data_IF_969629821521
#
_entry.id   IF_969629821521
#
_cell.length_a   1.000
_cell.length_b   1.000
_cell.length_c   1.000
_cell.angle_alpha   90.00
_cell.angle_beta   90.00
_cell.angle_gamma   90.00
#
_symmetry.space_group_name_H-M   'P 1'
#
loop_
_entity.id
_entity.type
_entity.pdbx_description
1 polymer ?
#
# COMPACT_ATOMS: atom_id res chain seq x y z
N UNK A 1 17.68 40.28 -44.65
CA UNK A 1 17.87 39.21 -44.43
C UNK A 1 17.27 38.54 -44.63
N UNK A 2 16.22 37.96 -45.67
CA UNK A 2 15.37 37.37 -45.98
C UNK A 2 15.24 35.91 -46.04
N UNK A 3 14.78 35.31 -44.76
CA UNK A 3 14.57 34.00 -44.53
C UNK A 3 13.69 33.41 -45.76
N UNK A 4 14.20 32.44 -46.55
CA UNK A 4 13.34 31.70 -47.82
C UNK A 4 12.57 30.63 -47.28
N UNK A 5 11.19 30.92 -46.74
CA UNK A 5 10.37 29.77 -46.33
C UNK A 5 9.95 28.92 -47.32
N UNK A 6 10.92 27.86 -47.37
CA UNK A 6 11.18 26.43 -48.31
C UNK A 6 9.17 25.70 -48.11
N UNK A 7 8.39 25.67 -49.23
CA UNK A 7 7.30 25.05 -49.06
C UNK A 7 7.23 23.58 -48.79
N UNK A 8 6.58 23.39 -47.82
CA UNK A 8 6.37 21.72 -47.43
C UNK A 8 6.09 20.88 -48.68
N UNK A 9 6.57 19.92 -49.00
CA UNK A 9 6.34 18.52 -49.95
C UNK A 9 5.79 17.39 -49.47
N UNK A 10 4.68 16.54 -50.49
CA UNK A 10 4.13 15.85 -49.95
C UNK A 10 4.37 14.75 -49.14
N UNK A 11 5.72 14.34 -49.78
CA UNK A 11 6.53 13.27 -49.05
C UNK A 11 7.49 13.56 -48.04
N UNK A 12 7.19 14.44 -47.67
CA UNK A 12 8.05 15.06 -46.30
C UNK A 12 6.76 15.12 -45.37
N UNK A 13 4.85 15.18 -45.84
CA UNK A 13 4.35 14.95 -44.54
C UNK A 13 3.91 13.44 -44.94
N UNK A 14 3.89 12.96 -45.36
CA UNK A 14 3.80 11.23 -45.22
C UNK A 14 5.02 10.89 -44.48
N UNK A 15 5.96 11.13 -44.54
CA UNK A 15 7.40 10.57 -43.79
C UNK A 15 6.55 11.04 -42.44
N UNK A 16 6.86 12.32 -42.01
CA UNK A 16 6.12 12.95 -41.15
C UNK A 16 5.29 12.54 -40.12
N UNK A 17 3.94 12.00 -40.43
CA UNK A 17 2.71 11.17 -40.00
C UNK A 17 3.31 9.98 -39.84
N UNK A 18 3.84 9.17 -40.26
CA UNK A 18 4.57 7.87 -40.35
C UNK A 18 5.53 7.63 -39.10
N UNK A 19 6.35 8.54 -39.31
CA UNK A 19 7.41 8.74 -37.78
C UNK A 19 6.70 9.24 -36.70
N UNK A 20 5.37 10.09 -36.63
CA UNK A 20 4.68 10.24 -35.39
C UNK A 20 3.76 8.59 -34.82
N UNK A 21 3.24 7.89 -36.02
CA UNK A 21 2.55 7.25 -35.89
C UNK A 21 3.25 5.74 -35.02
N UNK A 22 4.35 5.57 -35.21
CA UNK A 22 5.34 4.87 -34.83
C UNK A 22 5.89 4.92 -33.82
N UNK A 23 6.22 6.54 -33.03
CA UNK A 23 6.28 7.40 -32.36
C UNK A 23 5.14 7.16 -30.98
N UNK A 24 4.06 7.25 -31.35
CA UNK A 24 2.64 7.09 -30.40
C UNK A 24 2.75 5.67 -30.49
N UNK A 25 2.50 4.59 -30.81
CA UNK A 25 2.85 3.75 -30.50
C UNK A 25 4.05 2.95 -29.53
N UNK A 26 5.10 3.52 -29.74
CA UNK A 26 5.83 3.00 -28.83
C UNK A 26 5.50 3.94 -27.22
N UNK A 27 4.93 4.87 -27.20
CA UNK A 27 4.81 5.95 -26.30
C UNK A 27 3.52 5.01 -25.68
N UNK A 28 2.26 4.80 -26.35
CA UNK A 28 1.52 3.81 -25.82
C UNK A 28 1.89 2.32 -25.24
N UNK A 29 2.79 1.84 -25.47
CA UNK A 29 3.19 0.55 -25.02
C UNK A 29 4.04 0.77 -23.54
N UNK A 30 4.45 2.24 -23.84
CA UNK A 30 5.15 2.30 -22.10
C UNK A 30 4.19 3.20 -21.21
N UNK A 31 2.99 3.60 -21.71
CA UNK A 31 1.91 4.17 -20.79
C UNK A 31 1.03 3.33 -20.19
N UNK A 32 0.31 2.50 -21.52
CA UNK A 32 -0.50 1.25 -20.77
C UNK A 32 -0.30 0.27 -19.30
N UNK A 33 1.35 0.09 -19.57
CA UNK A 33 1.41 -1.12 -18.37
C UNK A 33 1.43 -0.16 -16.39
N UNK A 34 1.30 1.19 -16.75
CA UNK A 34 1.06 1.99 -15.66
C UNK A 34 -0.47 2.44 -14.50
N UNK A 35 -1.32 1.72 -15.35
CA UNK A 35 -3.07 1.82 -15.06
C UNK A 35 -2.77 0.60 -14.00
N UNK A 36 -2.83 -0.44 -14.44
CA UNK A 36 -3.22 -1.52 -13.52
C UNK A 36 -2.22 -1.69 -12.09
N UNK A 37 -1.10 -1.20 -12.00
CA UNK A 37 -0.23 -1.14 -10.55
C UNK A 37 -0.91 -0.25 -9.82
N UNK A 38 -1.97 0.37 -10.01
CA UNK A 38 -1.82 1.35 -10.18
C UNK A 38 -3.06 1.31 -8.74
N UNK A 39 -4.04 0.53 -8.65
CA UNK A 39 -4.74 -0.06 -7.80
C UNK A 39 -4.24 -1.14 -6.69
N UNK A 40 -3.22 -1.73 -6.88
CA UNK A 40 -2.65 -2.24 -5.48
C UNK A 40 -1.52 -1.68 -4.71
N UNK A 41 -1.06 -0.47 -5.42
CA UNK A 41 -0.72 0.61 -4.97
C UNK A 41 -1.31 1.06 -3.70
N UNK A 42 -2.38 1.88 -4.59
CA UNK A 42 -3.57 2.43 -3.24
C UNK A 42 -3.74 1.46 -1.95
N UNK A 43 -4.09 0.20 -2.52
CA UNK A 43 -3.69 -0.79 -1.28
C UNK A 43 -2.64 -0.60 -0.37
N UNK A 44 -1.98 -1.24 -0.74
CA UNK A 44 -0.86 -1.19 0.32
C UNK A 44 -0.06 0.00 1.14
N UNK A 45 -0.60 1.13 0.53
CA UNK A 45 -0.25 2.20 1.32
C UNK A 45 -1.41 2.51 2.55
N UNK A 46 -2.67 2.60 2.13
CA UNK A 46 -3.61 2.27 2.93
C UNK A 46 -3.21 1.20 4.20
N UNK A 47 -3.05 -0.13 3.64
CA UNK A 47 -3.20 -0.92 4.37
C UNK A 47 -2.22 -0.78 5.66
N UNK A 48 -0.77 -0.31 5.00
CA UNK A 48 0.35 -0.13 5.98
C UNK A 48 0.19 0.82 6.68
N UNK A 49 -0.52 2.34 6.37
CA UNK A 49 -1.14 3.39 7.50
C UNK A 49 -1.53 2.93 8.36
N UNK A 50 -3.29 2.16 7.79
CA UNK A 50 -3.80 1.49 8.96
C UNK A 50 -2.45 0.38 10.14
N UNK A 51 -2.49 -0.59 9.40
CA UNK A 51 -1.54 -1.45 10.58
C UNK A 51 -0.37 -0.85 11.31
N UNK A 52 0.32 0.38 10.53
CA UNK A 52 1.32 1.21 11.52
C UNK A 52 0.21 1.48 12.23
N UNK A 53 -0.71 2.20 11.78
CA UNK A 53 -1.65 3.55 13.28
C UNK A 53 -1.56 2.64 14.41
N UNK A 54 -2.00 1.00 14.36
CA UNK A 54 -2.68 -0.19 15.18
C UNK A 54 -1.02 -0.22 15.90
N UNK A 55 -0.41 -1.00 14.87
CA UNK A 55 0.91 -1.33 15.73
C UNK A 55 1.46 -0.07 16.60
N UNK A 56 1.62 1.12 16.10
CA UNK A 56 2.37 1.77 17.38
C UNK A 56 0.88 2.38 18.11
N UNK A 57 -0.04 1.78 18.04
CA UNK A 57 -0.85 1.92 19.39
C UNK A 57 -1.06 1.03 20.30
N UNK A 58 -0.82 -0.63 19.66
CA UNK A 58 -0.77 -1.70 20.89
C UNK A 58 0.67 -1.66 21.62
N UNK A 59 1.85 -1.00 20.77
CA UNK A 59 2.88 -1.21 20.98
C UNK A 59 3.61 0.25 22.08
N UNK A 60 2.69 1.01 22.29
CA UNK A 60 2.28 1.98 23.48
C UNK A 60 1.63 1.82 24.82
N UNK A 61 1.08 0.86 24.60
CA UNK A 61 0.44 -0.17 25.84
C UNK A 61 1.18 -0.78 26.77
N UNK A 62 0.91 -0.68 28.07
CA UNK A 62 2.02 -1.37 29.26
C UNK A 62 1.79 -3.07 28.77
N UNK A 63 2.89 -3.90 28.65
CA UNK A 63 3.24 -5.06 29.04
C UNK A 63 2.19 -6.03 29.20
N UNK A 64 1.20 -5.41 29.85
CA UNK A 64 0.41 -6.15 30.63
C UNK A 64 -0.83 -5.47 29.94
N UNK A 65 -1.24 -4.89 29.65
CA UNK A 65 -2.81 -3.84 29.43
C UNK A 65 -2.82 -4.46 28.06
N UNK A 66 -2.01 -4.79 27.15
CA UNK A 66 -1.76 -5.12 25.61
C UNK A 66 -2.86 -5.96 25.44
N UNK A 67 -2.54 -7.21 25.99
CA UNK A 67 -3.56 -8.54 26.60
C UNK A 67 -4.81 -8.42 26.08
N UNK A 68 -5.30 -7.23 26.49
CA UNK A 68 -6.80 -6.83 26.45
C UNK A 68 -7.10 -6.80 24.65
N UNK A 69 -6.45 -6.50 23.85
CA UNK A 69 -6.65 -6.31 22.78
C UNK A 69 -6.34 -7.78 21.91
N UNK A 70 -6.04 -8.23 22.39
CA UNK A 70 -5.55 -9.90 21.73
C UNK A 70 -7.05 -10.35 20.72
N UNK A 71 -6.75 -11.00 19.84
CA UNK A 71 -8.05 -11.34 19.17
C UNK A 71 -9.20 -10.20 19.10
N UNK A 72 -8.77 -8.49 19.07
CA UNK A 72 -9.71 -7.62 18.42
C UNK A 72 -9.74 -7.60 17.00
N UNK A 73 -11.01 -7.26 16.84
CA UNK A 73 -11.30 -6.84 15.43
C UNK A 73 -11.99 -6.10 14.74
N UNK A 74 -12.51 -5.08 15.94
CA UNK A 74 -12.85 -3.81 15.73
C UNK A 74 -12.16 -2.64 15.81
N UNK A 75 -12.02 -2.31 14.49
CA UNK A 75 -11.11 -1.06 14.09
C UNK A 75 -11.31 0.07 15.27
N UNK A 76 -12.55 0.09 15.69
CA UNK A 76 -12.97 1.49 16.11
C UNK A 76 -12.09 1.57 17.74
N UNK A 77 -12.06 0.55 18.48
CA UNK A 77 -11.54 0.24 19.70
C UNK A 77 -10.18 0.55 19.40
N UNK A 78 -9.17 0.27 18.19
CA UNK A 78 -8.01 0.10 17.95
C UNK A 78 -7.61 1.52 17.35
N UNK A 79 -8.43 2.19 16.48
CA UNK A 79 -7.90 3.91 16.05
C UNK A 79 -9.39 4.86 16.25
N UNK A 80 -9.21 5.71 16.21
CA UNK A 80 -10.29 7.48 16.23
C UNK A 80 -10.79 6.96 15.12
N UNK A 81 -10.00 6.52 13.47
CA UNK A 81 -10.68 7.31 12.29
C UNK A 81 -11.25 6.15 11.95
N UNK A 82 -11.39 5.20 12.43
CA UNK A 82 -11.85 3.82 11.50
C UNK A 82 -13.18 3.85 10.87
N UNK A 83 -13.48 4.55 10.61
CA UNK A 83 -14.89 4.82 9.40
C UNK A 83 -14.19 4.99 8.10
N UNK A 84 -12.63 5.42 8.41
CA UNK A 84 -12.13 5.89 7.15
C UNK A 84 -11.44 4.54 6.25
N UNK A 85 -11.65 3.63 6.79
CA UNK A 85 -10.77 1.99 6.48
C UNK A 85 -12.27 0.68 6.58
N UNK A 86 -13.19 1.48 6.26
CA UNK A 86 -14.87 0.75 6.34
C UNK A 86 -14.48 -0.74 5.20
N UNK A 87 -13.52 -0.62 4.36
CA UNK A 87 -13.29 -1.49 3.50
C UNK A 87 -12.56 -2.66 3.78
N UNK A 88 -11.67 -2.22 4.85
CA UNK A 88 -10.29 -3.21 5.34
C UNK A 88 -11.14 -3.64 6.99
N UNK A 89 -10.37 -5.07 6.82
CA UNK A 89 -10.61 -5.79 8.17
C UNK A 89 -9.21 -6.04 9.16
N UNK A 90 -9.37 -5.96 10.61
CA UNK A 90 -8.13 -6.43 11.02
C UNK A 90 -8.74 -7.48 12.18
N UNK A 91 -7.22 -8.28 12.07
CA UNK A 91 -7.20 -8.78 13.04
C UNK A 91 -5.68 -8.99 13.88
N UNK A 92 -6.22 -8.69 15.33
CA UNK A 92 -4.91 -8.72 16.02
C UNK A 92 -4.94 -10.15 16.90
N UNK A 93 -3.41 -10.27 17.38
CA UNK A 93 -3.26 -11.70 17.58
C UNK A 93 -1.54 -11.31 19.13
N UNK A 94 -1.96 -11.74 19.93
CA UNK A 94 -0.58 -11.80 20.88
C UNK A 94 -0.34 -12.67 21.59
N UNK A 95 0.84 -13.02 21.26
CA UNK A 95 1.32 -14.42 22.10
C UNK A 95 2.33 -14.47 22.68
N UNK A 96 1.95 -15.73 23.56
CA UNK A 96 3.59 -15.40 24.10
C UNK A 96 4.60 -16.19 23.52
N UNK A 97 5.86 -15.93 23.66
CA UNK A 97 6.94 -16.42 22.29
C UNK A 97 7.47 -17.88 23.07
N UNK A 98 7.47 -18.88 22.51
CA UNK A 98 7.87 -20.24 22.69
C UNK A 98 9.33 -20.29 22.84
N UNK A 99 10.10 -20.59 23.70
CA UNK A 99 10.84 -20.79 24.28
C UNK A 99 11.88 -19.39 24.86
N UNK A 100 11.04 -18.47 24.61
CA UNK A 100 11.33 -17.45 25.32
C UNK A 100 11.44 -16.85 26.67
N UNK A 101 11.45 -16.11 27.18
CA UNK A 101 11.35 -15.41 28.61
C UNK A 101 9.87 -15.11 28.70
N UNK A 102 9.73 -15.81 29.54
CA UNK A 102 7.80 -15.07 30.08
C UNK A 102 7.46 -13.18 29.93
N UNK A 103 8.12 -12.81 29.37
CA UNK A 103 8.13 -11.34 29.96
C UNK A 103 8.52 -10.95 28.24
N UNK A 104 8.39 -11.74 27.14
CA UNK A 104 8.08 -11.57 25.56
C UNK A 104 6.31 -12.12 24.52
N UNK A 105 6.56 -11.38 24.45
CA UNK A 105 5.06 -11.43 23.48
C UNK A 105 5.43 -10.96 22.26
N UNK A 106 4.57 -11.92 20.83
CA UNK A 106 4.49 -11.57 19.60
C UNK A 106 3.02 -10.56 19.60
N UNK A 107 3.27 -9.81 18.90
CA UNK A 107 2.35 -8.79 18.54
C UNK A 107 1.88 -8.75 16.85
N UNK A 108 0.92 -9.84 16.60
CA UNK A 108 0.84 -9.42 15.09
C UNK A 108 -0.36 -8.65 15.17
N UNK A 109 -0.72 -8.08 13.60
CA UNK A 109 -0.89 -7.29 13.36
C UNK A 109 -1.81 -7.58 11.75
N UNK A 110 -2.69 -8.15 11.27
CA UNK A 110 -3.36 -8.86 9.67
C UNK A 110 -4.49 -8.04 9.42
N UNK A 111 -3.89 -7.42 7.98
CA UNK A 111 -4.87 -5.63 7.36
C UNK A 111 -5.58 -7.13 6.26
N UNK A 112 -6.62 -7.33 6.90
CA UNK A 112 -7.13 -7.65 4.86
C UNK A 112 -8.30 -6.75 4.24
N UNK A 113 -8.45 -7.21 3.23
CA UNK A 113 -9.41 -6.31 2.13
C UNK A 113 -10.20 -7.35 1.03
N UNK A 114 -11.54 -7.64 1.05
CA UNK A 114 -12.61 -8.20 0.37
C UNK A 114 -12.11 -8.93 -0.78
N UNK A 115 -10.61 -8.38 -1.43
CA UNK A 115 -10.00 -8.78 -2.58
C UNK A 115 -8.73 -8.73 -2.63
N UNK A 116 -7.92 -8.27 -2.13
CA UNK A 116 -6.49 -7.93 -1.76
C UNK A 116 -5.55 -8.99 -0.84
N UNK A 117 -4.83 -8.98 -0.96
CA UNK A 117 -3.71 -10.58 0.04
C UNK A 117 -3.53 -9.27 1.31
N UNK A 118 -3.60 -10.64 2.47
CA UNK A 118 -3.78 -10.04 3.69
C UNK A 118 -2.29 -8.94 4.06
N UNK A 119 -1.82 -8.38 4.74
CA UNK A 119 -0.95 -7.72 5.02
C UNK A 119 -0.59 -7.68 6.56
N UNK A 120 0.57 -8.39 7.00
CA UNK A 120 1.02 -8.66 7.65
C UNK A 120 2.25 -7.91 8.87
N UNK A 121 1.52 -7.37 10.05
CA UNK A 121 2.66 -6.83 11.16
C UNK A 121 3.11 -7.68 11.77
N UNK A 122 4.56 -8.31 11.91
CA UNK A 122 4.99 -8.22 13.18
C UNK A 122 5.64 -7.27 14.22
N UNK A 123 5.22 -7.69 15.68
CA UNK A 123 6.59 -6.88 16.56
C UNK A 123 6.56 -8.08 17.40
N UNK A 124 7.43 -7.33 18.77
CA UNK A 124 7.87 -8.20 19.80
C UNK A 124 7.77 -6.78 21.03
N UNK A 125 6.76 -7.54 21.97
CA UNK A 125 6.92 -6.79 23.16
C UNK A 125 7.40 -7.38 24.56
N UNK A 126 8.46 -6.67 24.91
CA UNK A 126 9.00 -7.01 26.12
C UNK A 126 8.96 -6.68 27.72
N UNK A 127 8.72 -7.35 28.86
CA UNK A 127 8.96 -6.36 30.02
C UNK A 127 10.14 -6.72 30.62
N UNK A 128 10.86 -4.94 30.28
CA UNK A 128 12.02 -4.98 30.87
C UNK A 128 12.52 -4.13 32.30
#
# INVERSE_FOLDING_TARGET
>A
MTTNAKGFTLIESVIVIVLLGFAALTLSSFLAPQSAQSSDANYYNRASALGGSVMSRLLAQSYSDIDAFDGETDLSNLIKDASTYSNFQIEVSIDPVSGASSNLKSVIVEVTASSQPTVSFNAFKGNY
#
